data_IF_568782217817
#
_entry.id   IF_568782217817
#
_cell.length_a   1.000
_cell.length_b   1.000
_cell.length_c   1.000
_cell.angle_alpha   90.00
_cell.angle_beta   90.00
_cell.angle_gamma   90.00
#
_symmetry.space_group_name_H-M   'P 1'
#
loop_
_entity.id
_entity.type
_entity.pdbx_description
1 polymer ?
#
# COMPACT_ATOMS: atom_id res chain seq x y z
N UNK A 1 -2.47 3.18 -23.57
CA UNK A 1 -1.86 1.92 -22.73
C UNK A 1 -1.41 2.72 -20.68
N UNK A 2 -1.55 2.24 -20.32
CA UNK A 2 -2.32 3.10 -18.95
C UNK A 2 -2.99 2.15 -18.09
N UNK A 3 -2.33 2.19 -16.28
CA UNK A 3 -2.87 1.67 -15.69
C UNK A 3 -4.70 1.91 -15.62
N UNK A 4 -5.49 1.09 -16.09
CA UNK A 4 -6.88 1.19 -15.50
C UNK A 4 -7.28 0.92 -14.76
N UNK A 5 -7.00 1.01 -13.00
CA UNK A 5 -7.58 0.82 -12.35
C UNK A 5 -7.57 2.29 -11.46
N UNK A 6 -6.39 2.93 -11.13
CA UNK A 6 -6.43 4.40 -10.70
C UNK A 6 -4.90 5.07 -11.16
N UNK A 7 -4.87 6.07 -11.33
CA UNK A 7 -3.19 6.67 -11.43
C UNK A 7 -2.15 5.95 -10.36
N UNK A 8 -0.96 5.79 -10.99
CA UNK A 8 0.12 5.50 -10.13
C UNK A 8 -0.02 6.56 -8.98
N UNK A 9 0.97 5.55 -7.77
CA UNK A 9 1.08 6.57 -6.58
C UNK A 9 2.56 7.73 -7.97
N UNK A 10 3.39 7.46 -8.43
CA UNK A 10 4.15 8.54 -8.96
C UNK A 10 3.24 9.97 -9.53
N UNK A 11 1.97 8.98 -10.35
CA UNK A 11 1.63 10.27 -11.68
C UNK A 11 0.73 11.21 -10.26
N UNK A 12 0.47 10.54 -9.22
CA UNK A 12 -0.45 11.65 -8.05
C UNK A 12 1.07 12.31 -7.18
N UNK A 13 1.93 11.94 -6.87
CA UNK A 13 2.83 12.68 -6.81
C UNK A 13 3.35 13.75 -7.64
N UNK A 14 3.71 13.16 -8.45
CA UNK A 14 3.81 14.30 -9.71
C UNK A 14 2.87 15.71 -9.65
N UNK A 15 2.07 15.20 -10.11
CA UNK A 15 0.79 16.15 -9.82
C UNK A 15 0.64 17.55 -8.70
N UNK A 16 0.42 16.78 -7.33
CA UNK A 16 0.94 17.25 -6.45
C UNK A 16 1.77 18.23 -6.56
N UNK A 17 3.26 17.60 -6.42
CA UNK A 17 4.05 18.47 -6.78
C UNK A 17 4.21 19.52 -7.49
N UNK A 18 3.64 19.66 -8.93
CA UNK A 18 3.13 20.80 -10.15
C UNK A 18 2.87 22.02 -9.66
N UNK A 19 1.38 21.39 -8.60
CA UNK A 19 0.51 22.29 -8.28
C UNK A 19 0.70 23.07 -6.65
N UNK A 20 2.25 22.66 -6.47
CA UNK A 20 2.80 22.98 -5.29
C UNK A 20 1.75 22.54 -4.03
N UNK A 21 1.27 21.38 -3.85
CA UNK A 21 0.14 21.03 -2.82
C UNK A 21 1.12 20.58 -1.94
N UNK A 22 2.36 20.37 -2.20
CA UNK A 22 3.36 19.55 -0.79
C UNK A 22 3.72 21.11 -0.03
N UNK A 23 3.66 22.21 -0.72
CA UNK A 23 4.37 23.12 0.14
C UNK A 23 3.21 23.76 1.20
N UNK A 24 1.66 23.01 1.21
CA UNK A 24 0.93 23.14 2.16
C UNK A 24 1.30 22.86 3.78
N UNK A 25 2.17 21.73 3.65
CA UNK A 25 3.01 20.82 4.64
C UNK A 25 4.70 21.10 4.90
N UNK A 26 5.05 22.71 4.43
CA UNK A 26 6.68 23.16 4.41
C UNK A 26 7.14 23.09 5.99
N UNK A 27 6.05 23.61 6.96
CA UNK A 27 6.15 23.68 8.39
C UNK A 27 6.22 22.57 9.09
N UNK A 28 5.82 21.22 8.56
CA UNK A 28 5.22 20.09 9.26
C UNK A 28 5.93 18.77 8.66
N UNK A 29 7.22 18.95 8.24
CA UNK A 29 7.70 17.63 6.91
C UNK A 29 8.00 16.71 7.96
N UNK A 30 6.98 15.63 7.98
CA UNK A 30 6.38 14.58 8.44
C UNK A 30 7.59 14.10 7.39
N UNK A 31 8.62 13.25 8.21
CA UNK A 31 9.74 12.30 8.33
C UNK A 31 8.68 11.03 6.95
N UNK A 32 8.46 10.90 6.13
CA UNK A 32 7.60 10.31 5.24
C UNK A 32 9.16 9.16 5.20
N UNK A 33 8.75 7.98 5.33
CA UNK A 33 9.79 6.64 5.00
C UNK A 33 9.31 6.00 3.70
N UNK A 34 10.33 5.28 3.10
CA UNK A 34 10.23 4.43 2.53
C UNK A 34 9.38 4.79 0.69
N UNK A 35 9.97 6.58 0.72
CA UNK A 35 9.33 7.06 -0.50
C UNK A 35 7.66 8.18 -0.13
N UNK A 36 7.61 7.57 1.17
CA UNK A 36 6.18 8.35 1.03
C UNK A 36 6.69 9.73 0.54
N UNK A 37 5.12 10.39 0.69
CA UNK A 37 5.48 12.24 1.11
C UNK A 37 4.49 12.75 1.81
N UNK A 38 4.22 13.85 2.25
CA UNK A 38 3.14 14.25 3.09
C UNK A 38 2.37 14.46 2.47
N UNK A 39 0.99 14.16 3.55
CA UNK A 39 -0.29 14.66 2.87
C UNK A 39 -0.63 15.76 2.50
N UNK A 40 -0.78 16.46 1.30
CA UNK A 40 -0.96 18.08 1.59
C UNK A 40 -2.79 18.56 2.38
N UNK A 41 -3.78 17.42 2.90
CA UNK A 41 -4.45 17.45 3.79
C UNK A 41 -4.74 17.31 4.92
N UNK A 42 -3.34 16.22 5.36
CA UNK A 42 -2.83 16.33 6.55
C UNK A 42 -1.55 16.43 7.10
N UNK A 43 -0.80 16.69 7.27
CA UNK A 43 0.45 16.97 7.17
C UNK A 43 1.21 16.27 8.16
N UNK A 44 0.55 15.55 9.28
CA UNK A 44 1.03 14.55 10.26
C UNK A 44 0.58 13.55 9.45
N UNK A 45 0.15 13.23 8.65
CA UNK A 45 0.36 12.23 7.69
C UNK A 45 0.93 12.04 6.21
N UNK A 46 1.48 10.68 6.15
CA UNK A 46 2.24 10.64 4.82
C UNK A 46 1.32 9.59 3.94
N UNK A 47 1.05 10.14 2.67
CA UNK A 47 0.54 9.01 1.55
C UNK A 47 1.61 8.39 1.40
N UNK A 48 1.75 7.04 1.40
CA UNK A 48 2.63 6.03 1.34
C UNK A 48 2.34 5.61 -0.11
N UNK A 49 3.64 4.72 -0.60
CA UNK A 49 3.56 3.78 -1.89
C UNK A 49 2.98 2.53 -1.50
N UNK A 50 2.22 1.50 -2.16
CA UNK A 50 1.90 0.54 -1.97
C UNK A 50 2.53 -0.56 -1.52
N UNK A 51 2.37 -1.39 -0.75
CA UNK A 51 2.85 -2.06 0.42
C UNK A 51 3.59 -1.26 1.86
N UNK A 52 3.19 -0.24 1.80
CA UNK A 52 3.44 0.63 2.94
C UNK A 52 2.30 1.28 3.76
N UNK A 53 2.51 1.64 4.76
CA UNK A 53 1.43 1.86 5.67
C UNK A 53 1.53 2.70 6.59
N UNK A 54 1.03 2.74 7.69
CA UNK A 54 0.98 4.06 8.97
C UNK A 54 1.59 5.01 8.80
N UNK A 55 1.47 6.13 9.82
CA UNK A 55 1.33 7.47 9.53
C UNK A 55 2.78 8.41 8.78
N UNK A 56 3.66 7.59 8.89
CA UNK A 56 4.85 7.43 8.25
C UNK A 56 5.22 7.02 7.30
N UNK A 57 4.70 5.92 6.78
CA UNK A 57 5.39 5.04 5.67
C UNK A 57 6.38 3.90 6.20
N UNK A 58 6.55 3.99 7.56
CA UNK A 58 7.51 2.95 8.32
C UNK A 58 6.78 1.55 8.71
N UNK A 59 5.38 1.41 8.09
CA UNK A 59 4.63 0.36 8.96
C UNK A 59 4.15 -0.54 7.24
N UNK A 60 4.06 -1.52 7.46
CA UNK A 60 3.50 -2.23 5.83
C UNK A 60 2.41 -1.92 6.12
N UNK A 61 1.41 -2.12 4.96
CA UNK A 61 0.44 -2.01 4.56
C UNK A 61 -0.31 -2.76 4.93
N UNK A 62 -1.57 -1.83 5.65
CA UNK A 62 -2.69 -2.97 6.12
C UNK A 62 -3.57 -3.86 4.75
N UNK A 63 -3.43 -4.91 5.46
CA UNK A 63 -3.71 -6.35 4.37
C UNK A 63 -5.25 -6.10 4.44
N UNK A 64 -6.06 -6.08 3.01
CA UNK A 64 -7.25 -6.43 3.11
C UNK A 64 -7.80 -7.75 2.58
N UNK A 65 -7.31 -8.50 3.21
CA UNK A 65 -8.11 -10.50 2.30
C UNK A 65 -8.43 -11.10 3.93
N UNK A 66 -8.87 -12.28 3.97
CA UNK A 66 -9.06 -13.15 4.83
C UNK A 66 -8.04 -14.53 4.30
N UNK A 67 -7.28 -14.54 5.27
CA UNK A 67 -6.05 -15.21 5.54
C UNK A 67 -4.49 -14.92 4.23
N UNK A 68 -4.25 -13.48 3.98
CA UNK A 68 -3.49 -13.02 3.82
C UNK A 68 -2.33 -12.22 3.67
N UNK A 69 -0.89 -12.34 3.67
CA UNK A 69 -0.31 -11.44 4.08
C UNK A 69 0.52 -11.30 4.81
N UNK A 70 1.69 -11.29 5.28
CA UNK A 70 2.63 -11.60 6.37
C UNK A 70 4.09 -10.93 6.83
N UNK A 71 4.47 -10.59 8.06
CA UNK A 71 5.81 -10.39 8.00
C UNK A 71 6.91 -10.94 8.78
N UNK A 72 7.80 -11.43 7.69
CA UNK A 72 8.68 -12.00 7.60
C UNK A 72 10.49 -11.62 7.80
N UNK A 73 10.86 -12.80 7.98
CA UNK A 73 12.43 -12.69 8.78
C UNK A 73 13.22 -13.19 8.21
N UNK A 74 13.80 -12.42 7.99
CA UNK A 74 15.03 -13.39 6.55
C UNK A 74 15.92 -14.13 7.83
N UNK A 75 16.37 -15.31 6.78
CA UNK A 75 17.71 -15.91 7.59
C UNK A 75 18.48 -16.29 6.70
N UNK A 76 20.30 -16.62 7.14
CA UNK A 76 21.24 -16.73 6.28
C UNK A 76 20.65 -18.19 5.25
N UNK A 77 20.08 -18.74 6.46
CA UNK A 77 18.82 -20.48 5.32
C UNK A 77 17.89 -19.96 4.47
N UNK A 78 17.72 -20.46 3.24
CA UNK A 78 16.54 -20.29 2.18
C UNK A 78 15.60 -21.05 3.29
N UNK A 79 14.52 -20.29 2.91
CA UNK A 79 13.00 -20.12 3.28
C UNK A 79 12.48 -19.81 2.13
N UNK A 80 11.01 -21.12 2.06
CA UNK A 80 9.93 -20.83 0.91
C UNK A 80 8.87 -20.33 1.81
N UNK A 81 8.45 -19.07 0.55
CA UNK A 81 7.12 -18.42 1.20
C UNK A 81 6.24 -19.02 0.26
N UNK A 82 5.19 -19.44 0.67
CA UNK A 82 3.55 -20.12 0.79
C UNK A 82 2.37 -19.00 0.99
N UNK A 83 1.92 -18.43 -0.29
CA UNK A 83 1.02 -17.83 -0.56
C UNK A 83 -0.10 -17.76 -1.29
N UNK A 84 -1.57 -17.80 -0.81
CA UNK A 84 -2.72 -18.20 -1.65
C UNK A 84 -3.44 -16.42 -1.44
N UNK A 85 -3.31 -16.11 -2.99
CA UNK A 85 -3.69 -14.69 -3.06
C UNK A 85 -5.13 -14.55 -3.86
N UNK A 86 -6.31 -14.84 -3.37
CA UNK A 86 -7.55 -14.47 -4.20
C UNK A 86 -8.69 -15.91 -3.33
N UNK A 87 -9.84 -16.05 -3.93
CA UNK A 87 -10.67 -17.06 -3.10
C UNK A 87 -10.60 -17.87 -4.53
N UNK A 88 -10.50 -19.21 -4.23
CA UNK A 88 -11.05 -20.62 -4.86
C UNK A 88 -12.86 -19.83 -5.49
N UNK A 89 -13.22 -18.98 -6.63
CA UNK A 89 -14.40 -18.87 -6.75
C UNK A 89 -15.02 -19.84 -7.86
N UNK A 90 -15.65 -20.55 -7.63
CA UNK A 90 -15.40 -21.26 -8.90
C UNK A 90 -16.24 -20.65 -9.95
N UNK A 91 -17.17 -19.40 -9.89
CA UNK A 91 -17.90 -18.88 -11.27
C UNK A 91 -17.87 -17.35 -11.13
N UNK A 92 -16.61 -16.88 -10.60
CA UNK A 92 -16.42 -15.26 -10.38
C UNK A 92 -17.44 -14.23 -9.43
N UNK A 93 -17.07 -12.94 -9.05
CA UNK A 93 -18.32 -12.78 -8.60
C UNK A 93 -19.95 -12.75 -8.40
N UNK A 94 -20.21 -13.54 -7.72
CA UNK A 94 -21.86 -13.30 -8.04
C UNK A 94 -22.64 -11.98 -7.43
N UNK A 95 -23.51 -11.36 -7.81
CA UNK A 95 -23.88 -9.99 -8.07
C UNK A 95 -24.07 -9.60 -6.36
N UNK A 96 -24.89 -10.74 -5.90
CA UNK A 96 -25.07 -11.08 -4.66
C UNK A 96 -24.05 -11.04 -3.25
N UNK A 97 -23.06 -11.19 -3.74
CA UNK A 97 -21.84 -11.41 -2.64
C UNK A 97 -21.32 -10.40 -2.37
N UNK A 98 -21.23 -9.86 -0.94
CA UNK A 98 -20.77 -8.73 -0.19
C UNK A 98 -19.59 -8.82 -0.65
N UNK A 99 -18.25 -10.15 -0.94
CA UNK A 99 -17.27 -9.73 -1.66
C UNK A 99 -16.96 -9.23 -2.79
N UNK A 100 -17.76 -9.13 -3.74
CA UNK A 100 -17.24 -8.43 -5.17
C UNK A 100 -16.72 -7.37 -4.71
N UNK A 101 -16.97 -6.55 -3.73
CA UNK A 101 -16.54 -5.36 -3.90
C UNK A 101 -14.98 -4.82 -2.58
N UNK A 102 -14.71 -5.86 -2.24
CA UNK A 102 -13.56 -5.75 -1.76
C UNK A 102 -12.30 -6.16 -2.28
N UNK A 103 -11.43 -5.20 -2.76
CA UNK A 103 -9.69 -5.64 -3.24
C UNK A 103 -9.50 -6.38 -2.46
N UNK A 104 -8.76 -7.36 -2.58
CA UNK A 104 -8.46 -8.58 -1.94
C UNK A 104 -6.57 -7.76 -2.14
N UNK A 105 -5.99 -7.17 -1.04
CA UNK A 105 -4.70 -6.50 -1.21
C UNK A 105 -4.38 -7.33 0.04
N UNK A 106 -2.85 -8.22 -0.61
CA UNK A 106 -1.91 -9.13 0.32
C UNK A 106 -0.62 -8.05 0.12
N UNK A 107 -0.14 -7.82 1.28
CA UNK A 107 1.12 -7.73 1.74
C UNK A 107 2.14 -8.29 2.25
N UNK A 108 3.45 -8.55 1.89
CA UNK A 108 4.36 -9.84 2.36
C UNK A 108 5.28 -8.81 2.80
N UNK A 109 6.04 -8.68 4.15
CA UNK A 109 7.26 -7.41 4.20
C UNK A 109 7.85 -8.37 4.90
N UNK A 110 9.24 -8.67 3.80
CA UNK A 110 10.86 -9.37 4.85
C UNK A 110 11.73 -8.49 5.18
N UNK A 111 12.12 -8.60 6.37
CA UNK A 111 12.74 -7.97 7.09
C UNK A 111 13.96 -8.49 7.14
N UNK A 112 15.13 -8.11 6.89
CA UNK A 112 16.45 -8.76 7.89
C UNK A 112 16.92 -8.54 9.48
N UNK A 113 16.94 -9.62 9.94
CA UNK A 113 17.39 -8.92 11.72
C UNK A 113 18.70 -7.90 12.02
#
# INVERSE_FOLDING_TARGET
MGQRTAPSFFDVYQVNRHYECLDNCSAAISNCHNGGYPNPNNCNKCICPIGFGGDLCSDPQTTQGENCGQRLTATEDWQLLEASVGENLPWGPTENSPAIWKPVICSWHISVI
#
